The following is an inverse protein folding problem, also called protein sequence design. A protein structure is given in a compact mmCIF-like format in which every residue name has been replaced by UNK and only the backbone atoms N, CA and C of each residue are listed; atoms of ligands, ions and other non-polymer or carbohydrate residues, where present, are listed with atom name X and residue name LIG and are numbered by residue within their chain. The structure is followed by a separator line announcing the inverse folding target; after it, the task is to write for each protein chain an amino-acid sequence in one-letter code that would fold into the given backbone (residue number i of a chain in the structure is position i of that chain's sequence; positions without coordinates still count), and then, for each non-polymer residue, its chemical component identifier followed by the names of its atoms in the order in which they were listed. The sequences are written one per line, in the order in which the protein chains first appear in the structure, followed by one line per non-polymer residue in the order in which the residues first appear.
data_IF_331216747824
#
_entry.id   IF_331216747824
#
_cell.length_a   1.000
_cell.length_b   1.000
_cell.length_c   1.000
_cell.angle_alpha   90.00
_cell.angle_beta   90.00
_cell.angle_gamma   90.00
#
_symmetry.space_group_name_H-M   'P 1'
#
loop_
_entity.id
_entity.type
_entity.pdbx_description
1 polymer ?
#
# COMPACT_ATOMS: atom_id res chain seq x y z
N UNK A 1 -37.87 22.50 24.21
CA UNK A 1 -36.52 22.38 24.11
C UNK A 1 -35.44 21.25 23.25
N UNK A 2 -36.33 20.54 23.19
CA UNK A 2 -35.86 19.09 21.95
C UNK A 2 -35.82 19.55 20.61
N UNK A 3 -36.70 20.81 19.94
CA UNK A 3 -36.67 21.07 18.98
C UNK A 3 -35.45 22.34 18.16
N UNK A 4 -34.88 22.61 19.36
CA UNK A 4 -33.49 23.44 18.94
C UNK A 4 -32.39 22.22 18.99
N UNK A 5 -32.28 21.51 20.40
CA UNK A 5 -30.96 20.79 20.22
C UNK A 5 -31.01 20.03 18.70
N UNK A 6 -31.86 19.55 18.09
CA UNK A 6 -32.18 18.85 16.70
C UNK A 6 -32.23 19.52 15.43
N UNK A 7 -32.05 20.87 15.45
CA UNK A 7 -31.68 21.88 14.92
C UNK A 7 -30.12 22.04 14.20
N UNK A 8 -29.18 22.10 16.04
CA UNK A 8 -28.64 22.27 16.11
C UNK A 8 -27.48 21.06 15.86
N UNK A 9 -27.74 19.97 15.82
CA UNK A 9 -27.37 19.24 15.47
C UNK A 9 -27.28 18.71 13.99
N UNK A 10 -28.35 18.63 13.53
CA UNK A 10 -28.53 18.94 11.85
C UNK A 10 -27.52 19.87 11.30
N UNK A 11 -27.47 21.32 11.78
CA UNK A 11 -26.31 22.08 11.46
C UNK A 11 -25.12 22.01 11.64
N UNK A 12 -25.25 21.08 12.72
CA UNK A 12 -23.22 21.05 13.01
C UNK A 12 -23.17 19.63 11.83
N UNK A 13 -24.12 18.78 11.87
CA UNK A 13 -23.51 17.88 10.58
C UNK A 13 -23.69 18.40 9.25
N UNK A 14 -24.20 19.15 9.21
CA UNK A 14 -24.29 19.95 7.71
C UNK A 14 -23.23 20.93 7.71
N UNK A 15 -22.60 21.74 8.83
CA UNK A 15 -21.04 22.39 8.67
C UNK A 15 -19.90 20.99 8.86
N UNK A 16 -20.20 20.45 9.30
CA UNK A 16 -19.08 18.91 9.79
C UNK A 16 -18.80 17.98 8.06
N UNK A 17 -20.26 18.03 7.09
CA UNK A 17 -20.05 17.39 5.80
C UNK A 17 -19.52 18.23 5.03
N UNK A 18 -20.05 19.62 5.05
CA UNK A 18 -19.39 20.43 4.04
C UNK A 18 -17.43 20.65 4.08
N UNK A 19 -17.08 20.87 5.21
CA UNK A 19 -15.66 20.95 5.80
C UNK A 19 -14.90 19.52 5.18
N UNK A 20 -15.22 18.47 5.49
CA UNK A 20 -15.21 16.90 5.08
C UNK A 20 -15.24 17.03 3.53
N UNK A 21 -16.38 17.23 2.64
CA UNK A 21 -16.36 17.59 1.31
C UNK A 21 -15.27 17.94 0.85
N UNK A 22 -15.09 19.52 1.40
CA UNK A 22 -13.71 20.29 0.62
C UNK A 22 -12.40 19.38 0.83
N UNK A 23 -12.55 18.85 2.24
CA UNK A 23 -11.01 18.07 2.27
C UNK A 23 -11.16 16.71 1.53
N UNK A 24 -12.19 15.87 0.87
CA UNK A 24 -12.17 15.16 0.03
C UNK A 24 -12.17 15.65 -1.37
N UNK A 25 -12.72 17.04 -1.78
CA UNK A 25 -12.12 17.24 -3.08
C UNK A 25 -11.14 17.90 -3.27
N UNK A 26 -10.38 18.22 -2.28
CA UNK A 26 -8.59 18.47 -2.40
C UNK A 26 -8.16 17.64 -2.07
N UNK A 27 -8.26 16.69 -1.68
CA UNK A 27 -7.55 15.56 -1.58
C UNK A 27 -7.68 14.96 -2.90
N UNK A 28 -8.67 14.42 -3.53
CA UNK A 28 -9.01 14.17 -4.78
C UNK A 28 -8.08 15.18 -5.69
N UNK A 29 -8.11 16.25 -5.72
CA UNK A 29 -7.22 17.31 -6.58
C UNK A 29 -5.68 17.17 -6.24
N UNK A 30 -5.29 16.90 -5.10
CA UNK A 30 -3.83 16.83 -4.82
C UNK A 30 -3.53 15.42 -5.37
N UNK A 31 -4.36 14.10 -5.17
CA UNK A 31 -4.29 13.09 -6.23
C UNK A 31 -3.85 13.46 -7.76
N UNK A 32 -4.36 14.06 -8.53
CA UNK A 32 -4.84 14.45 -9.63
C UNK A 32 -3.41 15.73 -10.03
N UNK A 33 -3.61 17.00 -9.09
CA UNK A 33 -2.32 18.09 -9.01
C UNK A 33 -1.69 17.16 -7.87
N UNK A 34 -0.05 17.43 -8.33
CA UNK A 34 0.93 17.13 -7.46
C UNK A 34 1.05 18.53 -6.96
N UNK A 35 1.61 18.22 -5.93
CA UNK A 35 1.79 19.73 -4.62
C UNK A 35 3.06 18.88 -4.15
N UNK A 36 4.11 19.43 -4.68
CA UNK A 36 5.28 19.39 -4.10
C UNK A 36 5.91 20.12 -2.65
N UNK A 37 4.66 20.30 -1.67
CA UNK A 37 4.77 20.99 -0.58
C UNK A 37 4.45 19.51 0.38
N UNK A 38 3.97 18.41 -0.40
CA UNK A 38 4.48 16.86 0.72
C UNK A 38 5.71 16.89 0.57
N UNK A 39 6.90 16.93 1.18
CA UNK A 39 8.25 16.48 1.47
C UNK A 39 8.62 16.53 2.88
N UNK A 40 7.67 15.44 3.48
CA UNK A 40 7.91 15.42 4.99
C UNK A 40 9.96 15.00 5.02
N UNK A 41 10.73 16.02 5.48
CA UNK A 41 11.69 15.68 6.22
C UNK A 41 12.13 14.15 6.75
N UNK A 42 12.66 13.37 6.86
CA UNK A 42 12.62 12.10 6.92
C UNK A 42 12.69 12.50 8.73
N UNK A 43 13.36 12.92 9.01
CA UNK A 43 13.98 13.80 10.40
C UNK A 43 12.41 13.77 11.22
N UNK A 44 11.39 13.95 10.69
CA UNK A 44 10.20 14.79 11.01
C UNK A 44 8.79 13.62 11.00
N UNK A 45 9.16 12.63 10.57
CA UNK A 45 8.56 11.42 10.66
C UNK A 45 8.69 10.57 11.51
N UNK A 46 9.88 10.19 11.56
CA UNK A 46 10.53 9.25 12.24
C UNK A 46 11.03 9.60 13.94
N UNK A 47 10.81 11.20 13.79
CA UNK A 47 10.69 11.58 15.50
C UNK A 47 9.74 11.22 16.43
N UNK A 48 8.35 10.66 15.52
CA UNK A 48 7.13 10.51 16.50
C UNK A 48 7.43 9.31 17.06
N UNK A 49 8.79 8.41 16.62
CA UNK A 49 8.93 6.96 17.29
C UNK A 49 10.26 6.80 17.14
N UNK A 50 10.47 7.29 18.81
CA UNK A 50 11.82 7.07 19.19
C UNK A 50 12.93 5.75 18.79
N UNK A 51 12.28 4.91 19.44
CA UNK A 51 12.35 3.41 18.78
C UNK A 51 13.13 3.68 16.99
N UNK A 52 12.14 3.78 16.54
CA UNK A 52 12.27 3.42 14.67
C UNK A 52 13.59 4.96 14.52
N UNK A 53 13.70 6.21 15.29
CA UNK A 53 14.50 6.96 14.52
C UNK A 53 16.11 6.55 15.23
N UNK A 54 16.40 5.77 16.46
CA UNK A 54 17.43 5.24 17.09
C UNK A 54 17.61 3.81 15.73
N UNK A 55 17.19 3.30 15.71
CA UNK A 55 17.31 2.20 14.39
C UNK A 55 17.65 2.83 13.28
N UNK A 56 17.22 3.67 12.75
CA UNK A 56 17.21 4.84 11.56
C UNK A 56 18.71 5.14 11.71
N UNK A 57 19.29 5.88 12.57
CA UNK A 57 20.41 5.98 13.01
C UNK A 57 21.29 4.99 13.16
N UNK A 58 21.50 4.02 13.70
CA UNK A 58 22.25 3.12 13.56
C UNK A 58 21.87 2.34 12.26
N UNK A 59 21.64 2.30 11.45
CA UNK A 59 21.65 1.94 9.92
C UNK A 59 22.40 2.81 9.25
N UNK A 60 22.35 4.38 9.51
CA UNK A 60 22.93 5.33 8.63
C UNK A 60 24.45 5.43 9.10
N UNK A 61 24.77 5.36 10.57
CA UNK A 61 26.04 5.08 10.76
C UNK A 61 26.70 4.05 10.48
N UNK A 62 26.35 2.54 9.93
CA UNK A 62 26.88 1.95 9.72
C UNK A 62 26.71 1.28 8.06
N UNK A 63 26.32 2.32 7.65
CA UNK A 63 26.44 2.52 5.20
C UNK A 63 25.66 1.51 5.39
N UNK A 64 24.48 1.35 5.90
CA UNK A 64 23.51 0.12 5.93
C UNK A 64 21.87 0.58 4.55
N UNK A 65 22.29 1.67 4.86
CA UNK A 65 21.12 2.87 3.72
C UNK A 65 22.37 3.27 2.53
N UNK A 66 21.46 2.70 1.08
CA UNK A 66 22.31 2.33 0.05
C UNK A 66 21.02 3.29 -0.82
N UNK A 67 21.30 4.79 -1.47
CA UNK A 67 20.29 5.56 -2.22
C UNK A 67 20.46 5.25 -3.40
N UNK A 68 19.57 4.97 -4.63
CA UNK A 68 19.61 5.03 -5.60
C UNK A 68 18.03 5.87 -6.53
N UNK A 69 18.17 5.89 -8.04
CA UNK A 69 17.38 6.71 -8.62
C UNK A 69 17.44 5.69 -9.77
N UNK A 70 16.04 5.79 -10.70
CA UNK A 70 15.86 5.10 -11.62
C UNK A 70 15.32 5.85 -12.76
N UNK A 71 15.20 5.85 -14.11
CA UNK A 71 14.70 6.55 -14.67
C UNK A 71 13.07 5.19 -15.28
N UNK A 72 12.25 5.63 -15.11
CA UNK A 72 10.86 4.83 -15.65
C UNK A 72 10.99 4.63 -16.87
N UNK A 73 10.46 3.25 -17.50
CA UNK A 73 10.07 3.19 -19.04
C UNK A 73 9.07 3.92 -19.18
N UNK A 74 7.92 4.12 -18.79
CA UNK A 74 6.89 5.04 -19.41
C UNK A 74 7.29 6.48 -18.37
N UNK A 75 6.50 7.34 -18.99
CA UNK A 75 7.09 8.91 -18.90
C UNK A 75 8.25 9.42 -18.74
N UNK A 76 9.44 7.94 -18.45
CA UNK A 76 10.67 8.82 -18.25
C UNK A 76 11.20 9.67 -16.57
N UNK A 77 10.13 9.22 -15.97
CA UNK A 77 10.05 9.78 -14.49
C UNK A 77 11.26 9.23 -13.89
N UNK A 78 11.98 10.50 -12.85
CA UNK A 78 13.00 9.51 -11.94
C UNK A 78 12.37 9.30 -10.96
N UNK A 79 12.88 8.03 -10.19
CA UNK A 79 12.06 7.89 -8.99
C UNK A 79 13.48 7.57 -7.81
N UNK A 80 13.17 8.04 -6.88
CA UNK A 80 14.26 7.87 -5.71
C UNK A 80 13.54 6.69 -4.98
N UNK A 81 14.77 6.09 -4.27
CA UNK A 81 14.54 5.15 -3.41
C UNK A 81 15.91 4.92 -2.86
N UNK A 82 15.65 3.62 -1.49
CA UNK A 82 16.92 3.38 -1.09
C UNK A 82 16.82 1.80 -0.57
N UNK A 83 17.86 0.82 -1.16
CA UNK A 83 18.51 -0.50 0.06
C UNK A 83 18.96 -0.25 0.97
N UNK A 84 18.15 -0.53 2.28
CA UNK A 84 18.29 -1.13 3.21
C UNK A 84 19.01 -2.33 3.67
N UNK A 85 20.00 -2.50 3.71
CA UNK A 85 20.26 -3.75 4.36
C UNK A 85 20.14 -4.44 5.72
N UNK A 86 20.11 -5.04 6.31
CA UNK A 86 20.32 -5.78 7.26
C UNK A 86 21.06 -5.98 8.23
N UNK A 87 21.46 -5.56 9.49
CA UNK A 87 22.59 -5.44 10.11
C UNK A 87 22.55 -6.80 10.69
N UNK A 88 21.66 -7.13 10.95
CA UNK A 88 21.64 -8.79 11.58
C UNK A 88 22.48 -9.95 9.84
N UNK A 89 22.78 -10.69 10.03
CA UNK A 89 23.74 -11.96 9.72
C UNK A 89 23.31 -12.96 9.68
N UNK A 90 22.50 -13.53 8.64
CA UNK A 90 21.55 -14.80 8.69
C UNK A 90 21.13 -14.85 7.50
N UNK A 91 20.78 -16.50 7.16
CA UNK A 91 20.60 -16.81 5.93
C UNK A 91 19.43 -16.13 4.88
N UNK A 92 18.51 -14.47 5.80
CA UNK A 92 17.69 -14.20 4.99
C UNK A 92 18.56 -12.77 4.20
N UNK A 93 19.94 -12.66 4.45
CA UNK A 93 20.30 -11.58 4.11
C UNK A 93 21.13 -11.44 2.72
N UNK A 94 20.46 -12.65 1.92
CA UNK A 94 19.87 -12.51 0.11
C UNK A 94 19.05 -12.35 -0.57
N UNK A 95 17.19 -12.25 0.75
CA UNK A 95 16.55 -11.76 0.25
C UNK A 95 16.12 -10.52 0.77
N UNK A 96 15.24 -9.66 0.04
CA UNK A 96 14.63 -8.52 -0.21
C UNK A 96 13.19 -8.46 -0.46
N UNK A 97 12.70 -7.58 0.29
CA UNK A 97 11.14 -7.03 0.59
C UNK A 97 11.28 -5.81 0.43
N UNK A 98 10.60 -5.42 -1.22
CA UNK A 98 9.69 -4.68 -1.44
C UNK A 98 9.01 -3.46 -1.13
N UNK A 99 8.75 -2.77 -0.43
CA UNK A 99 7.79 -2.18 -0.09
C UNK A 99 7.27 -0.63 -0.68
N UNK A 100 5.97 -0.41 -0.75
CA UNK A 100 5.24 0.65 -1.70
C UNK A 100 4.32 1.20 -0.15
N UNK A 101 4.57 2.36 -0.25
CA UNK A 101 3.56 3.24 0.50
C UNK A 101 2.57 3.63 -0.31
N UNK A 102 1.46 4.10 0.87
CA UNK A 102 0.40 4.68 0.65
C UNK A 102 -0.01 6.28 -0.02
N UNK A 103 -0.79 6.28 -0.78
CA UNK A 103 -1.37 7.76 -1.09
C UNK A 103 -1.07 9.10 -0.07
N UNK A 104 -0.44 10.21 -1.01
CA UNK A 104 0.15 11.23 0.14
C UNK A 104 0.87 10.45 0.87
N UNK A 105 1.70 9.96 1.41
CA UNK A 105 2.85 9.29 2.21
C UNK A 105 4.17 9.39 0.77
N UNK A 106 4.99 9.17 1.87
CA UNK A 106 6.61 8.92 1.34
C UNK A 106 6.97 7.69 2.01
N UNK A 107 8.19 6.98 1.14
CA UNK A 107 9.18 5.62 1.77
C UNK A 107 9.07 5.67 2.96
N UNK A 108 9.42 7.27 3.90
CA UNK A 108 9.63 7.19 5.32
C UNK A 108 8.74 6.51 6.33
N UNK A 109 7.33 6.70 5.74
CA UNK A 109 6.08 6.66 6.48
C UNK A 109 5.74 4.88 6.72
N UNK A 110 6.28 3.79 5.54
CA UNK A 110 6.08 2.56 6.00
C UNK A 110 7.58 2.19 6.85
N UNK A 111 8.15 2.90 7.19
CA UNK A 111 9.64 2.54 8.00
C UNK A 111 9.24 1.63 9.13
N UNK A 112 8.07 1.75 9.84
CA UNK A 112 7.24 0.45 10.74
C UNK A 112 7.69 -1.07 10.50
N UNK A 113 6.88 -0.98 8.79
CA UNK A 113 7.09 -2.28 8.64
C UNK A 113 8.44 -2.66 7.79
N UNK A 114 9.33 -1.55 7.07
CA UNK A 114 10.73 -2.04 6.71
C UNK A 114 11.75 -2.55 8.30
N UNK A 115 11.27 -2.04 9.06
CA UNK A 115 12.12 -2.64 10.61
C UNK A 115 11.39 -3.86 10.90
N UNK A 116 10.49 -3.80 10.73
CA UNK A 116 10.16 -5.80 11.13
C UNK A 116 10.79 -6.94 10.27
N UNK A 117 11.07 -6.51 9.15
CA UNK A 117 11.45 -7.42 7.67
C UNK A 117 13.28 -6.99 8.27
N UNK A 118 13.57 -5.94 8.28
CA UNK A 118 14.94 -5.62 8.69
C UNK A 118 15.52 -6.39 9.91
N UNK A 119 14.90 -6.34 11.34
CA UNK A 119 14.99 -7.71 12.45
C UNK A 119 14.86 -8.98 11.90
N UNK A 120 14.39 -9.22 11.19
CA UNK A 120 13.97 -10.89 10.89
C UNK A 120 15.09 -11.33 10.04
N UNK A 121 16.07 -10.21 9.57
CA UNK A 121 17.37 -10.50 8.90
C UNK A 121 17.20 -10.31 7.09
N UNK A 122 15.89 -9.79 6.78
CA UNK A 122 15.34 -9.79 5.08
C UNK A 122 16.27 -8.49 4.84
N UNK A 123 16.61 -7.84 3.68
CA UNK A 123 16.83 -6.11 2.99
C UNK A 123 15.73 -5.87 3.05
N UNK A 124 15.60 -4.23 2.80
CA UNK A 124 14.35 -3.81 2.10
C UNK A 124 14.39 -2.79 1.50
N UNK A 125 13.96 -3.07 0.24
CA UNK A 125 13.91 -2.03 -0.91
C UNK A 125 12.50 -1.40 -0.72
N UNK A 126 13.03 0.47 -0.61
CA UNK A 126 12.16 1.04 -0.58
C UNK A 126 11.60 2.20 -1.48
N UNK A 127 10.73 2.87 -2.17
CA UNK A 127 10.57 3.70 -2.94
C UNK A 127 9.76 4.76 -2.96
N UNK A 128 9.99 6.20 -3.27
CA UNK A 128 9.04 7.36 -3.33
C UNK A 128 7.87 6.70 -4.47
N UNK A 129 6.67 6.49 -4.64
CA UNK A 129 6.14 6.27 -5.78
C UNK A 129 5.78 7.75 -6.91
N UNK A 130 5.63 7.72 -8.15
CA UNK A 130 5.60 8.79 -8.74
C UNK A 130 4.61 9.73 -8.00
N UNK A 131 4.82 10.89 -8.53
CA UNK A 131 3.76 12.39 -7.59
C UNK A 131 4.26 12.07 -6.06
N UNK A 132 5.12 11.64 -5.68
CA UNK A 132 5.47 11.55 -4.04
C UNK A 132 6.76 11.60 -3.79
N UNK A 133 7.10 12.09 -2.67
CA UNK A 133 8.45 12.42 -1.72
C UNK A 133 9.41 13.24 -2.80
N UNK A 134 10.72 12.65 -2.93
CA UNK A 134 11.75 13.12 -4.45
C UNK A 134 11.45 12.49 -5.36
N UNK A 135 10.45 11.62 -5.66
CA UNK A 135 10.15 11.51 -6.72
C UNK A 135 9.34 12.18 -7.91
N UNK A 136 9.68 12.49 -9.11
CA UNK A 136 9.18 13.44 -10.21
C UNK A 136 7.70 13.07 -10.22
N UNK A 137 7.36 14.74 -10.42
CA UNK A 137 5.69 14.60 -10.54
C UNK A 137 5.10 14.63 -11.62
N UNK A 138 3.85 13.44 -11.42
CA UNK A 138 2.91 13.03 -12.36
C UNK A 138 1.53 12.79 -11.73
N UNK A 139 1.19 12.66 -12.64
CA UNK A 139 -0.72 12.17 -12.21
C UNK A 139 -0.36 10.91 -11.68
N UNK A 140 -0.92 10.51 -10.19
CA UNK A 140 -0.95 9.40 -9.48
C UNK A 140 -2.13 8.70 -10.44
N UNK A 141 -2.08 7.24 -10.57
CA UNK A 141 -3.20 6.79 -11.37
C UNK A 141 -3.14 5.27 -10.68
N UNK A 142 -3.23 5.44 -9.41
CA UNK A 142 -3.94 4.44 -8.39
C UNK A 142 -3.64 2.75 -9.05
N UNK A 143 -2.40 3.07 -9.35
CA UNK A 143 -1.68 1.38 -9.64
C UNK A 143 -1.36 1.25 -10.75
N UNK A 144 -1.99 1.94 -12.00
CA UNK A 144 -1.77 1.46 -13.84
C UNK A 144 -0.40 1.60 -13.91
N UNK A 145 -0.27 3.18 -14.02
CA UNK A 145 1.44 3.02 -14.44
C UNK A 145 2.21 2.81 -13.03
N UNK A 146 1.80 2.73 -11.93
CA UNK A 146 2.35 2.94 -10.83
C UNK A 146 2.73 0.99 -10.80
N UNK A 147 2.08 0.06 -11.40
CA UNK A 147 2.87 -0.98 -11.26
C UNK A 147 3.60 -1.49 -12.80
N UNK A 148 4.01 -0.31 -13.61
CA UNK A 148 4.84 -0.57 -14.42
C UNK A 148 6.48 0.28 -13.78
N UNK A 149 6.02 1.05 -13.17
CA UNK A 149 7.64 1.50 -11.74
C UNK A 149 7.95 0.57 -11.26
N UNK A 150 7.43 -0.25 -10.34
CA UNK A 150 7.22 -1.23 -9.78
C UNK A 150 8.35 -2.43 -10.21
N UNK A 151 7.37 -2.68 -11.60
CA UNK A 151 8.19 -3.49 -12.78
C UNK A 151 9.96 -3.12 -13.35
N UNK A 152 9.97 -1.58 -12.95
CA UNK A 152 11.07 -1.12 -13.25
C UNK A 152 12.09 -0.93 -12.10
N UNK A 153 11.79 -0.53 -10.95
CA UNK A 153 12.41 -0.86 -9.84
C UNK A 153 12.87 -2.40 -9.59
N UNK A 154 12.05 -3.79 -10.00
CA UNK A 154 12.43 -4.68 -9.58
C UNK A 154 13.63 -5.16 -10.35
N UNK A 155 13.69 -4.67 -11.90
CA UNK A 155 14.38 -5.21 -12.76
C UNK A 155 15.88 -4.27 -12.60
N UNK A 156 15.86 -2.66 -12.01
CA UNK A 156 16.98 -2.66 -11.83
C UNK A 156 17.67 -3.11 -10.34
N UNK A 157 16.94 -3.19 -9.18
CA UNK A 157 17.11 -3.93 -8.25
C UNK A 157 18.19 -5.51 -8.66
N UNK A 158 16.84 -6.52 -9.41
CA UNK A 158 17.95 -7.41 -9.10
C UNK A 158 19.18 -7.17 -10.92
N UNK A 159 19.32 -6.13 -11.08
CA UNK A 159 20.49 -5.96 -12.01
C UNK A 159 21.19 -6.15 -11.16
N UNK A 160 20.94 -5.05 -9.89
CA UNK A 160 22.40 -3.84 -9.64
C UNK A 160 22.83 -4.64 -8.17
N UNK A 161 21.19 -5.22 -7.63
CA UNK A 161 21.41 -5.64 -6.17
C UNK A 161 21.67 -7.14 -6.01
N UNK A 162 22.20 -7.78 -7.25
CA UNK A 162 21.98 -9.40 -7.36
C UNK A 162 22.50 -10.41 -6.39
N UNK A 163 23.04 -10.21 -5.51
CA UNK A 163 23.32 -10.99 -3.86
C UNK A 163 22.35 -10.48 -3.08
N UNK A 164 21.54 -9.56 -2.89
CA UNK A 164 20.86 -9.47 -1.94
C UNK A 164 19.11 -9.52 -2.45
N UNK A 165 19.01 -10.09 -3.89
CA UNK A 165 17.99 -10.05 -4.39
C UNK A 165 17.57 -11.48 -5.17
N UNK A 166 18.29 -12.46 -4.39
CA UNK A 166 17.92 -13.76 -4.62
C UNK A 166 16.36 -14.22 -4.87
N UNK A 167 16.43 -13.95 -4.04
CA UNK A 167 14.51 -14.16 -3.90
C UNK A 167 13.54 -12.41 -3.37
N UNK A 168 12.56 -12.50 -3.56
CA UNK A 168 11.62 -10.89 -3.27
C UNK A 168 10.56 -11.24 -2.86
N UNK A 169 10.16 -10.62 -2.56
CA UNK A 169 8.84 -10.16 -1.58
C UNK A 169 8.12 -8.56 -1.94
N UNK A 170 6.74 -8.93 -2.27
CA UNK A 170 6.31 -7.53 -2.78
C UNK A 170 5.31 -7.04 -1.16
N UNK A 171 5.62 -5.84 -0.67
CA UNK A 171 4.62 -5.10 0.50
C UNK A 171 3.60 -3.89 -0.25
N UNK A 172 2.83 -3.58 -0.23
CA UNK A 172 2.17 -2.55 -0.65
C UNK A 172 1.26 -2.03 0.62
N UNK A 173 0.98 -1.07 1.04
CA UNK A 173 0.18 -0.20 1.95
C UNK A 173 -1.33 0.47 0.71
N UNK A 174 -2.27 0.61 1.15
CA UNK A 174 -3.39 1.29 0.58
C UNK A 174 -3.32 1.34 -1.19
N UNK A 175 -2.76 2.45 -1.44
CA UNK A 175 -2.37 2.78 -2.86
C UNK A 175 -0.86 2.31 -3.29
N UNK A 176 -0.04 1.27 -2.62
CA UNK A 176 0.70 0.36 -2.95
C UNK A 176 0.14 -0.41 -3.24
N UNK A 177 -0.65 -0.97 -2.08
CA UNK A 177 -1.13 -2.57 -1.78
C UNK A 177 -1.88 -2.75 -3.19
N UNK A 178 -2.73 -1.72 -3.87
CA UNK A 178 -3.06 -1.89 -5.35
C UNK A 178 -2.14 -1.76 -6.53
N UNK A 179 -1.08 -1.31 -6.17
CA UNK A 179 0.00 -1.12 -7.12
C UNK A 179 1.09 -2.85 -7.03
N UNK A 180 1.06 -3.05 -6.21
CA UNK A 180 1.04 -4.58 -5.98
C UNK A 180 0.48 -5.71 -6.88
N UNK A 181 -0.80 -6.01 -6.47
CA UNK A 181 -1.76 -6.48 -6.90
C UNK A 181 -1.99 -6.50 -8.36
N UNK A 182 -1.64 -5.21 -9.06
CA UNK A 182 -2.11 -4.68 -10.19
C UNK A 182 -0.53 -5.48 -11.16
N UNK A 183 0.73 -4.79 -10.29
CA UNK A 183 1.41 -5.94 -10.43
C UNK A 183 1.76 -7.14 -11.63
N UNK A 184 0.25 -7.90 -11.06
CA UNK A 184 0.25 -9.16 -11.57
C UNK A 184 0.14 -9.27 -12.96
N UNK A 185 -0.52 -8.27 -13.37
CA UNK A 185 -0.52 -7.87 -15.45
C UNK A 185 1.02 -8.23 -15.48
N UNK A 186 1.86 -7.95 -15.02
CA UNK A 186 3.59 -7.99 -15.56
C UNK A 186 3.99 -9.15 -15.13
N UNK A 187 3.69 -10.02 -13.95
CA UNK A 187 4.42 -11.14 -13.66
C UNK A 187 4.76 -12.24 -14.78
N UNK A 188 3.67 -12.72 -15.38
CA UNK A 188 4.38 -13.68 -17.08
C UNK A 188 5.63 -13.05 -17.85
N UNK A 189 5.06 -12.03 -17.95
CA UNK A 189 6.03 -11.08 -19.07
C UNK A 189 7.17 -10.91 -19.13
N UNK A 190 7.98 -11.57 -17.44
CA UNK A 190 9.51 -10.44 -17.43
C UNK A 190 10.06 -12.13 -16.83
N UNK A 191 11.08 -13.05 -16.97
CA UNK A 191 11.18 -13.61 -16.81
C UNK A 191 12.30 -13.56 -15.07
N UNK A 192 12.71 -12.29 -14.99
CA UNK A 192 12.63 -11.87 -13.73
C UNK A 192 11.86 -11.89 -12.49
N UNK A 193 10.58 -11.80 -12.73
CA UNK A 193 9.57 -11.99 -12.05
C UNK A 193 9.50 -13.08 -11.22
N UNK A 194 9.89 -14.49 -11.78
CA UNK A 194 9.64 -15.30 -11.23
C UNK A 194 10.98 -15.56 -9.55
N UNK A 195 11.67 -14.50 -9.48
CA UNK A 195 11.99 -13.63 -7.86
C UNK A 195 11.32 -13.67 -7.01
N UNK A 196 9.91 -13.05 -7.48
CA UNK A 196 9.39 -12.58 -6.65
C UNK A 196 8.18 -13.73 -6.17
N UNK A 197 8.49 -14.29 -5.08
CA UNK A 197 7.34 -15.33 -4.40
C UNK A 197 5.88 -15.40 -3.38
N UNK A 198 6.16 -13.95 -2.90
CA UNK A 198 4.96 -13.58 -2.73
C UNK A 198 4.59 -11.99 -2.72
N UNK A 199 3.10 -11.77 -2.43
CA UNK A 199 2.65 -10.44 -2.53
C UNK A 199 1.72 -10.16 -0.44
N UNK A 200 2.14 -8.97 0.11
CA UNK A 200 1.26 -8.80 1.18
C UNK A 200 0.47 -7.56 0.50
N UNK A 201 -0.46 -7.58 0.98
CA UNK A 201 -1.67 -6.16 0.19
C UNK A 201 -2.71 -5.59 2.08
N UNK A 202 -1.57 -4.73 2.33
CA UNK A 202 -2.71 -4.15 3.11
C UNK A 202 -3.33 -2.79 2.92
N UNK A 203 -4.64 -2.68 3.33
CA UNK A 203 -5.77 -1.82 3.60
C UNK A 203 -5.94 -1.02 2.08
N UNK A 204 -5.95 -2.31 0.94
CA UNK A 204 -6.33 -1.97 -0.08
C UNK A 204 -7.60 -1.74 -0.57
N UNK A 205 -7.64 -1.41 -1.31
CA UNK A 205 -9.29 -1.21 -2.25
C UNK A 205 -9.24 -2.56 -3.35
N UNK A 206 -10.50 -3.32 -3.36
CA UNK A 206 -10.65 -4.01 -4.63
C UNK A 206 -11.07 -3.41 -6.06
N UNK A 207 -11.74 -2.01 -5.98
CA UNK A 207 -12.41 -1.21 -6.95
C UNK A 207 -12.38 0.46 -6.80
N UNK A 208 -11.99 1.12 -7.43
CA UNK A 208 -11.30 2.34 -7.21
C UNK A 208 -12.85 2.51 -7.11
N UNK A 209 -13.70 2.59 -8.04
CA UNK A 209 -15.12 3.17 -8.90
C UNK A 209 -16.05 2.98 -7.72
N UNK A 210 -15.80 1.99 -6.94
CA UNK A 210 -16.50 1.35 -5.93
C UNK A 210 -16.56 2.67 -4.78
N UNK A 211 -14.86 2.54 -4.61
CA UNK A 211 -14.46 2.85 -3.13
C UNK A 211 -14.80 4.50 -3.14
N UNK A 212 -14.38 4.93 -4.39
CA UNK A 212 -14.77 6.22 -4.34
C UNK A 212 -16.10 6.66 -4.20
N UNK A 213 -17.51 5.88 -5.22
CA UNK A 213 -18.71 6.19 -4.76
C UNK A 213 -18.96 6.05 -3.10
N UNK A 214 -18.42 5.09 -2.63
CA UNK A 214 -18.55 5.15 -1.32
C UNK A 214 -18.85 6.12 -0.16
N UNK A 215 -17.02 6.98 -0.48
CA UNK A 215 -17.03 8.00 -0.06
C UNK A 215 -17.87 9.53 -0.39
N UNK A 216 -18.33 9.12 -1.93
CA UNK A 216 -19.00 10.61 -2.43
C UNK A 216 -20.65 10.17 -1.76
N UNK A 217 -20.94 8.82 -1.45
CA UNK A 217 -22.17 8.93 -1.00
C UNK A 217 -22.75 9.33 0.63
N UNK A 218 -21.15 9.12 1.25
CA UNK A 218 -20.90 9.31 2.55
C UNK A 218 -21.17 10.87 2.68
N UNK A 219 -20.54 11.64 1.93
CA UNK A 219 -20.26 13.17 1.78
C UNK A 219 -20.38 14.04 1.56
N UNK A 220 -21.44 13.36 -0.01
CA UNK A 220 -21.93 14.52 -1.10
C UNK A 220 -23.68 15.04 -0.70
N UNK A 221 -23.90 16.16 -1.19
CA UNK A 221 -25.68 16.59 -1.14
C UNK A 221 -26.00 16.52 -2.58
N UNK A 222 -24.47 16.18 -3.36
CA UNK A 222 -24.84 16.49 -4.61
C UNK A 222 -25.29 15.01 -5.40
N UNK A 223 -25.70 14.76 -6.63
CA UNK A 223 -26.30 13.24 -6.92
C UNK A 223 -24.65 12.56 -7.29
N UNK A 224 -24.69 11.50 -6.48
CA UNK A 224 -23.41 10.59 -6.71
C UNK A 224 -23.09 9.89 -7.85
N UNK A 225 -24.24 9.92 -9.06
CA UNK A 225 -23.92 9.53 -10.48
C UNK A 225 -23.67 11.16 -11.05
N UNK A 226 -23.71 11.65 -10.73
CA UNK A 226 -23.26 12.92 -11.74
C UNK A 226 -21.79 13.19 -11.33
N UNK A 227 -21.91 13.24 -9.80
CA UNK A 227 -20.32 13.19 -9.33
C UNK A 227 -19.25 12.47 -9.89
N UNK A 228 -19.75 11.26 -9.86
CA UNK A 228 -19.35 9.71 -10.57
C UNK A 228 -18.87 10.44 -12.46
N UNK A 229 -19.52 11.09 -12.59
CA UNK A 229 -19.96 10.92 -14.35
C UNK A 229 -18.65 12.19 -14.27
N UNK A 230 -18.45 13.27 -13.81
CA UNK A 230 -17.78 14.16 -13.29
C UNK A 230 -16.11 13.89 -13.62
N UNK A 231 -16.17 12.83 -12.10
CA UNK A 231 -14.72 11.95 -11.67
C UNK A 231 -14.37 11.18 -13.11
N UNK A 232 -15.14 10.24 -13.72
CA UNK A 232 -14.63 10.00 -15.04
C UNK A 232 -14.39 10.48 -15.88
N UNK A 233 -14.86 11.77 -16.46
CA UNK A 233 -14.50 12.83 -16.98
C UNK A 233 -13.29 13.38 -17.07
N UNK A 234 -12.89 13.53 -15.85
CA UNK A 234 -11.56 14.40 -15.29
C UNK A 234 -10.50 13.31 -15.57
N UNK A 235 -10.66 11.74 -15.05
CA UNK A 235 -10.25 10.65 -14.85
C UNK A 235 -9.48 10.26 -17.08
N UNK A 236 -10.37 10.58 -17.36
CA UNK A 236 -10.00 9.78 -18.71
C UNK A 236 -9.22 11.26 -19.41
N UNK A 237 -9.74 12.36 -18.89
CA UNK A 237 -8.99 13.42 -19.60
C UNK A 237 -7.38 13.48 -19.11
N UNK A 238 -6.92 13.33 -17.63
CA UNK A 238 -5.99 13.14 -17.18
C UNK A 238 -5.04 11.48 -17.35
N UNK A 239 -5.52 10.43 -17.38
CA UNK A 239 -4.83 9.09 -17.69
C UNK A 239 -5.27 8.63 -18.73
N UNK A 240 -5.81 9.49 -19.75
CA UNK A 240 -6.09 8.89 -20.89
C UNK A 240 -7.33 7.47 -21.11
N UNK A 241 -7.75 6.94 -20.17
CA UNK A 241 -8.48 5.92 -19.84
C UNK A 241 -9.53 6.12 -18.81
N UNK A 242 -10.69 5.57 -18.79
CA UNK A 242 -11.68 5.44 -17.81
C UNK A 242 -10.98 4.69 -16.71
N UNK A 243 -9.69 6.04 -16.16
CA UNK A 243 -9.59 5.15 -14.93
C UNK A 243 -10.02 4.64 -13.64
N UNK A 244 -11.05 5.14 -12.99
CA UNK A 244 -12.21 4.88 -12.18
C UNK A 244 -12.75 3.13 -12.62
N UNK A 245 -12.72 2.83 -13.43
CA UNK A 245 -13.62 1.70 -14.23
C UNK A 245 -12.29 0.24 -14.44
N UNK A 246 -11.37 1.53 -15.05
CA UNK A 246 -9.96 0.48 -14.77
C UNK A 246 -8.98 0.18 -14.38
N UNK A 247 -8.93 0.57 -12.96
CA UNK A 247 -8.18 0.61 -11.59
C UNK A 247 -9.05 -0.38 -10.92
N UNK A 248 -8.71 -1.87 -11.06
CA UNK A 248 -9.41 -2.98 -10.55
C UNK A 248 -8.75 -3.37 -10.14
N UNK A 249 -7.72 -3.49 -8.92
CA UNK A 249 -7.18 -4.72 -8.30
C UNK A 249 -7.78 -5.79 -8.48
N UNK A 250 -8.59 -6.33 -8.10
CA UNK A 250 -9.36 -7.86 -8.31
C UNK A 250 -9.11 -8.65 -9.15
N UNK A 251 -9.59 -8.09 -10.56
CA UNK A 251 -9.64 -7.98 -12.18
C UNK A 251 -7.87 -8.94 -12.08
N UNK A 252 -6.87 -8.31 -11.56
CA UNK A 252 -5.31 -9.30 -11.87
C UNK A 252 -5.52 -10.23 -11.08
N UNK A 253 -6.08 -10.54 -9.96
CA UNK A 253 -5.68 -11.71 -8.90
C UNK A 253 -5.82 -13.13 -9.93
N UNK A 254 -6.48 -13.10 -10.79
CA UNK A 254 -7.02 -14.87 -11.46
C UNK A 254 -5.02 -14.63 -12.42
N UNK A 255 -4.79 -13.56 -12.36
CA UNK A 255 -3.57 -13.55 -13.76
C UNK A 255 -2.09 -14.78 -13.05
N UNK A 256 -2.02 -14.62 -11.39
CA UNK A 256 -1.53 -14.92 -10.68
C UNK A 256 -2.23 -16.40 -9.72
N UNK A 257 -2.62 -16.94 -10.02
CA UNK A 257 -3.35 -18.26 -9.26
C UNK A 257 -2.45 -19.10 -8.54
N UNK A 258 -1.12 -18.86 -8.83
CA UNK A 258 -0.05 -19.62 -7.65
C UNK A 258 0.36 -18.76 -6.78
N UNK A 259 0.84 -17.60 -6.69
CA UNK A 259 1.23 -16.45 -5.90
C UNK A 259 0.95 -16.23 -4.91
N UNK A 260 1.00 -16.66 -3.78
CA UNK A 260 0.70 -16.45 -2.21
C UNK A 260 0.61 -15.28 -1.90
N UNK A 261 -0.53 -14.58 -1.68
CA UNK A 261 -1.06 -13.08 -1.54
C UNK A 261 -1.66 -13.29 0.61
N UNK A 262 -0.63 -12.37 0.98
CA UNK A 262 -1.05 -12.45 2.60
C UNK A 262 -2.17 -10.59 2.45
N UNK A 263 -2.99 -10.96 2.85
CA UNK A 263 -3.95 -9.80 2.53
C UNK A 263 -4.45 -9.39 4.48
N UNK A 264 -3.99 -7.86 4.95
CA UNK A 264 -4.16 -7.55 5.58
C UNK A 264 -4.95 -6.23 5.75
N UNK A 265 -5.98 -5.79 6.80
CA UNK A 265 -6.99 -4.64 6.84
C UNK A 265 -7.37 -4.23 8.08
N UNK A 266 -7.52 -3.24 8.63
CA UNK A 266 -7.94 -2.90 9.57
C UNK A 266 -9.83 -3.23 9.87
N UNK A 267 -10.33 -3.36 11.15
CA UNK A 267 -11.56 -3.52 10.75
C UNK A 267 -12.58 -2.03 10.93
N UNK A 268 -11.55 -1.25 11.68
CA UNK A 268 -12.14 0.05 11.57
C UNK A 268 -11.78 1.19 10.84
N UNK A 269 -10.78 0.46 9.98
CA UNK A 269 -10.71 1.63 8.00
C UNK A 269 -11.84 2.02 7.82
N UNK A 270 -12.32 3.74 8.11
CA UNK A 270 -13.30 4.37 7.43
C UNK A 270 -12.95 5.24 6.31
N UNK A 271 -11.22 4.67 6.08
CA UNK A 271 -10.85 5.60 4.54
C UNK A 271 -11.30 4.24 3.54
N UNK A 272 -10.69 2.88 3.91
CA UNK A 272 -11.19 1.94 2.41
C UNK A 272 -11.82 0.85 3.67
N UNK A 273 -13.23 0.79 3.11
CA UNK A 273 -13.87 -0.38 4.01
C UNK A 273 -13.00 -1.97 4.29
N UNK A 274 -12.99 -2.74 5.07
CA UNK A 274 -12.16 -3.56 5.22
C UNK A 274 -12.87 -4.86 4.72
N UNK A 275 -14.73 -4.75 4.01
CA UNK A 275 -14.95 -5.73 2.91
C UNK A 275 -14.02 -5.60 1.67
N UNK A 276 -13.57 -4.80 1.24
CA UNK A 276 -12.17 -4.73 0.10
C UNK A 276 -11.39 -5.85 -0.06
N UNK A 277 -10.41 -6.49 1.33
CA UNK A 277 -9.69 -7.37 1.64
C UNK A 277 -10.16 -8.58 1.72
N UNK A 278 -11.94 -8.62 1.87
CA UNK A 278 -12.54 -9.90 2.20
C UNK A 278 -12.81 -10.10 0.18
N UNK A 279 -13.09 -9.26 -0.63
CA UNK A 279 -13.69 -9.19 -1.69
C UNK A 279 -12.22 -9.80 -2.83
N UNK A 280 -10.90 -9.27 -1.62
CA UNK A 280 -9.98 -9.47 -2.89
C UNK A 280 -9.34 -10.86 -2.49
N UNK A 281 -9.76 -11.26 -1.56
CA UNK A 281 -9.08 -12.71 -0.66
C UNK A 281 -10.17 -13.49 -1.76
N UNK A 282 -11.63 -13.81 -1.15
CA UNK A 282 -12.57 -14.53 -2.01
C UNK A 282 -12.27 -15.21 -3.41
N UNK A 283 -12.05 -13.79 -4.78
CA UNK A 283 -11.56 -13.75 -5.76
C UNK A 283 -10.27 -14.26 -5.89
N UNK A 284 -9.09 -14.22 -5.05
CA UNK A 284 -7.87 -14.91 -5.29
C UNK A 284 -7.87 -16.42 -4.77
N UNK A 285 -8.82 -16.86 -3.87
CA UNK A 285 -8.93 -18.10 -3.65
C UNK A 285 -9.95 -18.99 -4.47
N UNK A 286 -10.21 -18.18 -5.70
CA UNK A 286 -11.26 -19.21 -6.54
C UNK A 286 -10.41 -20.04 -7.47
N UNK A 287 -8.65 -19.22 -7.88
CA UNK A 287 -8.20 -19.39 -8.33
C UNK A 287 -7.07 -20.39 -7.69
N UNK A 288 -7.06 -20.74 -6.54
CA UNK A 288 -5.75 -21.26 -6.10
C UNK A 288 -6.16 -22.98 -5.55
N UNK A 289 -4.89 -23.50 -6.05
CA UNK A 289 -5.33 -24.85 -6.28
C UNK A 289 -3.78 -25.40 -6.32
N UNK A 290 -3.59 -25.76 -4.58
CA UNK A 290 -3.96 -25.86 -3.14
C UNK A 290 -4.31 -24.41 -2.75
N UNK A 291 -5.25 -24.01 -1.91
CA UNK A 291 -4.96 -22.67 -1.14
C UNK A 291 -3.35 -22.38 -0.61
N UNK A 292 -3.33 -21.40 -0.94
CA UNK A 292 -2.28 -20.46 -0.45
C UNK A 292 -2.20 -19.32 0.22
N UNK A 293 -2.96 -18.29 -0.78
CA UNK A 293 -3.06 -16.83 0.63
C UNK A 293 -3.64 -17.47 1.64
N UNK A 294 -3.64 -16.42 2.20
CA UNK A 294 -4.50 -16.13 3.67
C UNK A 294 -5.07 -14.35 4.04
N UNK A 295 -6.25 -14.36 4.77
CA UNK A 295 -6.57 -13.29 4.82
C UNK A 295 -6.53 -12.85 6.70
N UNK A 296 -6.01 -11.89 7.01
CA UNK A 296 -6.21 -11.20 8.57
C UNK A 296 -6.87 -9.48 8.62
N UNK A 297 -7.85 -9.76 9.32
CA UNK A 297 -7.97 -8.57 9.93
C UNK A 297 -7.75 -7.58 11.25
N UNK A 298 -7.70 -7.18 11.47
CA UNK A 298 -7.30 -6.38 12.80
C UNK A 298 -8.49 -5.33 13.26
N UNK A 299 -8.87 -6.04 14.66
CA UNK A 299 -9.95 -5.65 15.06
C UNK A 299 -9.18 -4.37 15.66
N UNK A 300 -10.33 -3.50 15.65
CA UNK A 300 -9.66 -1.72 16.39
C UNK A 300 -8.94 -1.16 15.47
N UNK A 301 -8.39 -1.70 14.80
CA UNK A 301 -7.51 -0.85 13.51
C UNK A 301 -7.72 -0.06 12.84
N UNK A 302 -7.59 1.10 12.19
CA UNK A 302 -8.16 2.07 11.06
C UNK A 302 -7.36 1.89 10.02
N UNK A 303 -7.13 2.82 9.13
CA UNK A 303 -6.47 3.06 7.91
C UNK A 303 -5.12 3.13 7.97
N UNK A 304 -3.67 2.37 7.72
CA UNK A 304 -2.50 2.08 8.26
C UNK A 304 -1.95 1.90 9.93
N UNK A 305 -2.97 1.31 10.62
CA UNK A 305 -2.71 0.70 11.70
C UNK A 305 -2.76 -0.17 12.19
N UNK A 306 -2.66 -1.47 11.22
CA UNK A 306 -2.42 -3.15 10.88
C UNK A 306 -0.89 -3.36 11.83
N UNK A 307 -0.03 -3.09 11.66
CA UNK A 307 1.18 -2.83 12.68
C UNK A 307 1.46 -2.06 14.10
N UNK A 308 0.23 -1.40 13.79
CA UNK A 308 0.47 -0.44 15.12
C UNK A 308 -0.48 -1.40 16.19
N UNK A 309 -1.81 -1.72 16.03
CA UNK A 309 -2.81 -2.35 16.78
C UNK A 309 -2.26 -3.80 17.10
N UNK A 310 -1.96 -4.38 15.15
CA UNK A 310 -2.23 -5.76 15.37
C UNK A 310 -1.02 -6.47 16.23
N UNK A 311 -0.19 -5.85 16.97
CA UNK A 311 0.65 -6.34 17.50
C UNK A 311 0.35 -6.64 19.11
N UNK A 312 -1.10 -6.03 19.87
CA UNK A 312 -1.81 -6.05 20.61
C UNK A 312 -2.27 -7.39 21.07
N UNK A 313 -2.30 -7.70 21.84
CA UNK A 313 -2.92 -9.18 22.71
C UNK A 313 -4.38 -9.46 21.44
N UNK A 314 -5.21 -10.17 20.96
CA UNK A 314 -6.33 -10.72 20.57
C UNK A 314 -7.06 -9.70 19.39
N UNK A 315 -6.11 -8.91 18.90
CA UNK A 315 -6.35 -7.68 18.02
C UNK A 315 -6.37 -8.46 16.63
N UNK A 316 -5.62 -9.72 16.02
CA UNK A 316 -5.59 -9.89 14.97
C UNK A 316 -7.08 -11.47 14.71
N UNK A 317 -7.63 -11.39 13.51
CA UNK A 317 -8.68 -12.57 13.50
C UNK A 317 -8.22 -13.16 11.68
N UNK A 318 -8.17 -13.77 11.73
CA UNK A 318 -7.88 -14.91 10.60
C UNK A 318 -9.20 -14.75 9.35
N UNK A 319 -9.21 -15.11 8.12
CA UNK A 319 -10.29 -15.67 7.25
C UNK A 319 -12.11 -15.92 8.22
N UNK A 320 -11.41 -17.18 9.09
CA UNK A 320 -12.42 -17.56 9.66
C UNK A 320 -13.25 -16.64 11.19
N UNK A 321 -13.02 -15.61 10.99
CA UNK A 321 -13.19 -14.73 12.32
C UNK A 321 -12.94 -15.52 13.38
N UNK A 322 -11.52 -16.08 13.48
CA UNK A 322 -10.76 -16.66 14.80
C UNK A 322 -9.50 -16.10 15.33
N UNK A 323 -9.87 -15.85 16.48
CA UNK A 323 -8.71 -14.85 17.16
C UNK A 323 -7.22 -15.68 17.13
N UNK A 324 -6.36 -14.70 16.15
CA UNK A 324 -4.96 -15.37 16.47
C UNK A 324 -4.39 -14.84 17.78
N UNK A 325 -3.95 -16.03 17.75
CA UNK A 325 -2.99 -15.80 19.70
C UNK A 325 -1.50 -15.11 19.19
N UNK A 326 -1.17 -15.26 18.03
CA UNK A 326 -0.09 -14.29 17.63
C UNK A 326 -0.77 -12.90 17.00
N UNK A 327 0.77 -11.45 17.52
CA UNK A 327 0.49 -10.38 16.81
C UNK A 327 0.68 -10.45 14.99
N UNK A 328 0.31 -9.44 14.35
CA UNK A 328 0.34 -9.03 12.98
C UNK A 328 1.74 -9.28 12.32
N UNK A 329 2.74 -8.73 13.37
CA UNK A 329 4.54 -8.70 13.15
C UNK A 329 4.44 -10.50 12.77
N UNK A 330 4.51 -11.21 14.01
CA UNK A 330 4.97 -12.51 13.97
C UNK A 330 4.22 -13.19 12.70
N UNK A 331 2.66 -13.08 12.45
CA UNK A 331 1.85 -13.73 11.69
C UNK A 331 2.49 -13.45 10.14
N UNK A 332 2.82 -12.34 9.78
CA UNK A 332 3.14 -11.80 8.76
C UNK A 332 5.02 -12.48 8.38
N UNK A 333 5.32 -12.13 9.31
CA UNK A 333 7.05 -13.28 9.24
C UNK A 333 6.68 -14.56 8.97
N UNK A 334 6.03 -15.09 9.25
CA UNK A 334 5.79 -16.37 9.56
C UNK A 334 5.35 -16.89 7.79
N UNK A 335 4.32 -15.93 7.58
CA UNK A 335 3.96 -16.07 5.97
C UNK A 335 5.42 -15.92 4.95
N UNK A 336 6.07 -14.74 5.20
CA UNK A 336 7.17 -14.80 4.16
C UNK A 336 8.13 -15.32 4.54
N UNK A 337 8.74 -16.55 5.66
CA UNK A 337 9.36 -17.25 6.19
C UNK A 337 9.11 -18.67 4.96
N UNK A 338 7.54 -19.12 5.33
CA UNK A 338 6.74 -20.08 4.46
C UNK A 338 7.01 -19.75 3.06
N UNK A 339 7.24 -18.99 2.56
CA UNK A 339 7.08 -18.63 0.90
C UNK A 339 8.35 -18.20 0.54
N UNK A 340 8.91 -17.04 1.05
CA UNK A 340 10.55 -16.82 0.06
C UNK A 340 11.49 -17.81 -0.34
N UNK A 341 11.14 -18.91 0.05
CA UNK A 341 12.57 -19.82 -0.23
C UNK A 341 11.61 -20.83 -0.85
N UNK A 342 10.51 -20.25 -1.84
CA UNK A 342 9.84 -21.77 -2.84
C UNK A 342 10.24 -20.64 -4.19
#
# INVERSE_FOLDING_TARGET
MWGKLMKQSSINRIKLRQKVNINSIEMFKACLQYNSQFQPKVKIELAKWPMYFEYWEYLEKHENIIPFSIKTSIDNLTLYGNLLKSPLKNENNNKTIILLHGITNTRFWIFKQAFIFLRAGYNVIWYDARNHGESDASPTTFGLKESQDLQDIIEYCCKTYKQETTALGLYGFSLGGATVVMWSNLYAKHKINQKVKFIISDCTFSRLDRTYSEKLYNYAFLPTNLMLKLSRKKAQKTFGVDGLQEIQPIKYLKLIPDMPILFLHGQNDHFINYTNANELFQEKIRYEIPKKSSLYTILDANHGQSFLIGDLDHTVVNEYNLVNDKGISDTTLEFVQKWINT
#
